data_IF_178638457953
#
_entry.id   IF_178638457953
#
_cell.length_a   1.000
_cell.length_b   1.000
_cell.length_c   1.000
_cell.angle_alpha   90.00
_cell.angle_beta   90.00
_cell.angle_gamma   90.00
#
_symmetry.space_group_name_H-M   'P 1'
#
loop_
_entity.id
_entity.type
_entity.pdbx_description
1 polymer ?
#
# COMPACT_ATOMS: atom_id res chain seq x y z
N UNK A 1 -10.29 27.11 -3.58
CA UNK A 1 -10.26 25.97 -3.20
C UNK A 1 -8.53 25.41 -2.11
N UNK A 2 -9.68 25.32 -1.09
CA UNK A 2 -8.89 25.23 0.17
C UNK A 2 -7.73 24.14 -0.14
N UNK A 3 -6.58 24.20 0.17
CA UNK A 3 -5.36 23.33 -0.10
C UNK A 3 -5.21 21.78 0.59
N UNK A 4 -5.99 22.09 2.00
CA UNK A 4 -6.67 21.41 3.00
C UNK A 4 -7.31 20.37 2.58
N UNK A 5 -8.43 20.86 2.02
CA UNK A 5 -9.59 20.24 1.38
C UNK A 5 -9.41 19.09 0.72
N UNK A 6 -8.83 20.18 -0.72
CA UNK A 6 -8.01 19.18 -1.94
C UNK A 6 -7.60 17.84 -1.49
N UNK A 7 -6.70 18.10 -0.65
CA UNK A 7 -5.57 17.12 -0.02
C UNK A 7 -6.24 16.02 0.51
N UNK A 8 -7.29 16.22 1.62
CA UNK A 8 -8.56 15.06 2.14
C UNK A 8 -9.17 14.62 1.08
N UNK A 9 -9.68 15.67 0.06
CA UNK A 9 -10.40 14.69 -0.87
C UNK A 9 -10.07 13.69 -1.99
N UNK A 10 -8.37 14.18 -1.94
CA UNK A 10 -7.85 13.40 -3.21
C UNK A 10 -7.31 11.94 -2.31
N UNK A 11 -7.15 12.12 -0.38
CA UNK A 11 -6.69 11.05 0.35
C UNK A 11 -7.78 10.05 0.07
N UNK A 12 -8.83 10.21 0.40
CA UNK A 12 -10.36 9.72 0.28
C UNK A 12 -10.43 8.65 -1.06
N UNK A 13 -9.93 9.68 -1.64
CA UNK A 13 -10.41 8.89 -3.20
C UNK A 13 -9.50 7.76 -3.34
N UNK A 14 -7.99 8.09 -2.96
CA UNK A 14 -7.03 7.00 -3.18
C UNK A 14 -7.10 6.30 -2.13
N UNK A 15 -8.05 6.08 -0.92
CA UNK A 15 -7.75 5.26 0.24
C UNK A 15 -9.11 4.36 -0.21
N UNK A 16 -10.41 4.74 -0.91
CA UNK A 16 -11.43 3.62 -1.19
C UNK A 16 -10.74 3.33 -2.71
N UNK A 17 -10.01 3.94 -3.97
CA UNK A 17 -9.36 3.19 -4.53
C UNK A 17 -8.36 1.34 -4.35
N UNK A 18 -7.68 2.34 -3.45
CA UNK A 18 -7.42 0.75 -2.21
C UNK A 18 -7.93 -0.60 -1.89
N UNK A 19 -9.33 0.26 -1.34
CA UNK A 19 -10.28 -0.80 -0.76
C UNK A 19 -10.71 -1.60 -1.84
N UNK A 20 -11.17 -0.79 -3.01
CA UNK A 20 -12.29 -1.54 -4.62
C UNK A 20 -10.88 -2.40 -5.06
N UNK A 21 -9.27 -2.04 -5.09
CA UNK A 21 -8.84 -3.33 -5.53
C UNK A 21 -8.38 -4.50 -4.96
N UNK A 22 -7.79 -4.30 -3.51
CA UNK A 22 -8.27 -5.52 -2.36
C UNK A 22 -9.43 -6.22 -2.74
N UNK A 23 -10.84 -5.59 -2.50
CA UNK A 23 -11.86 -6.50 -2.96
C UNK A 23 -11.99 -6.92 -4.25
N UNK A 24 -11.05 -6.55 -5.24
CA UNK A 24 -11.47 -7.51 -6.49
C UNK A 24 -10.75 -9.10 -6.48
N UNK A 25 -9.59 -8.38 -5.71
CA UNK A 25 -8.69 -9.76 -6.05
C UNK A 25 -8.87 -10.49 -4.55
N UNK A 26 -9.44 -10.60 -3.61
CA UNK A 26 -9.45 -10.89 -2.24
C UNK A 26 -9.95 -12.49 -2.55
N UNK A 27 -11.36 -12.37 -3.00
CA UNK A 27 -12.55 -13.12 -3.93
C UNK A 27 -11.50 -14.74 -4.74
N UNK A 28 -10.52 -14.47 -5.46
CA UNK A 28 -10.03 -15.13 -6.23
C UNK A 28 -8.56 -15.71 -5.62
N UNK A 29 -8.06 -15.13 -4.58
CA UNK A 29 -7.48 -15.59 -3.45
C UNK A 29 -7.39 -16.36 -2.63
N UNK A 30 -6.29 -17.52 -2.63
CA UNK A 30 -6.59 -17.80 -0.92
C UNK A 30 -6.11 -17.38 0.40
N UNK A 31 -7.27 -17.65 1.09
CA UNK A 31 -7.73 -16.91 2.58
C UNK A 31 -6.14 -16.02 3.24
N UNK A 32 -5.14 -16.68 3.18
CA UNK A 32 -3.73 -16.39 3.75
C UNK A 32 -2.64 -15.40 2.57
N UNK A 33 -3.04 -15.28 2.05
CA UNK A 33 -2.53 -14.95 0.48
C UNK A 33 -3.38 -14.05 -0.07
N UNK A 34 -2.48 -12.30 -0.38
CA UNK A 34 -3.23 -11.26 -1.09
C UNK A 34 -1.81 -10.80 -1.72
N UNK A 35 -2.79 -10.33 -2.97
CA UNK A 35 -2.06 -9.83 -4.17
C UNK A 35 -1.55 -8.34 -3.45
N UNK A 36 -0.14 -7.50 -3.51
CA UNK A 36 -0.10 -6.00 -2.54
C UNK A 36 -0.65 -5.01 -3.59
N UNK A 37 -1.34 -5.08 -4.55
CA UNK A 37 -1.63 -4.32 -5.51
C UNK A 37 -2.28 -3.01 -5.09
N UNK A 38 -3.23 -3.14 -4.31
CA UNK A 38 -3.89 -2.16 -3.07
C UNK A 38 -3.02 -0.95 -2.85
N UNK A 39 -1.18 -1.79 -2.86
CA UNK A 39 -0.79 -0.42 -2.23
C UNK A 39 -0.23 1.01 -3.21
N UNK A 40 -0.47 0.84 -4.50
CA UNK A 40 -0.50 1.49 -5.31
C UNK A 40 -0.92 2.46 -5.20
N UNK A 41 -2.15 2.91 -4.99
CA UNK A 41 -2.84 4.10 -4.55
C UNK A 41 -2.57 4.52 -3.03
N UNK A 42 -2.59 3.95 -2.24
CA UNK A 42 -1.52 4.20 -0.85
C UNK A 42 -0.34 4.61 -0.91
N UNK A 43 0.46 4.25 -1.48
CA UNK A 43 2.48 4.92 -1.92
C UNK A 43 1.89 6.44 -2.88
N UNK A 44 0.95 6.12 -3.52
CA UNK A 44 0.69 7.36 -4.43
C UNK A 44 0.36 8.51 -3.89
N UNK A 45 -0.74 8.70 -2.45
CA UNK A 45 -1.19 8.84 -1.35
C UNK A 45 -0.37 9.50 -0.85
N UNK A 46 0.99 8.99 -0.24
CA UNK A 46 2.17 9.47 0.39
C UNK A 46 2.79 10.50 -0.50
N UNK A 47 3.52 10.13 -1.66
CA UNK A 47 3.44 11.45 -2.65
C UNK A 47 2.68 12.66 -2.42
N UNK A 48 1.45 12.30 -3.45
CA UNK A 48 0.83 13.36 -3.91
C UNK A 48 0.44 14.21 -2.57
N UNK A 49 -0.04 13.95 -1.16
CA UNK A 49 -0.47 14.73 -0.43
C UNK A 49 0.38 15.12 0.81
N UNK A 50 1.32 14.50 0.75
CA UNK A 50 2.68 14.28 1.74
C UNK A 50 2.32 13.11 3.15
N UNK A 51 3.83 12.89 3.57
CA UNK A 51 3.40 12.13 4.73
C UNK A 51 2.30 11.67 5.86
N UNK A 52 2.07 13.74 6.49
CA UNK A 52 1.01 13.18 7.67
C UNK A 52 -0.32 12.26 7.14
N UNK A 53 -0.43 13.16 5.94
CA UNK A 53 -2.02 12.61 5.11
C UNK A 53 -1.82 11.51 4.54
N UNK A 54 -1.02 11.07 4.42
CA UNK A 54 -0.01 9.54 3.76
C UNK A 54 -0.46 8.46 4.59
N UNK A 55 -0.42 9.25 6.42
CA UNK A 55 -0.02 7.85 7.14
C UNK A 55 -2.03 7.66 7.68
N UNK A 56 -2.79 8.90 7.17
CA UNK A 56 -3.77 9.24 7.75
C UNK A 56 -4.77 8.09 6.72
N UNK A 57 -4.41 8.27 5.52
CA UNK A 57 -5.21 7.73 4.53
C UNK A 57 -4.47 5.53 4.50
N UNK A 58 -3.52 5.54 5.16
CA UNK A 58 -2.98 4.22 5.40
C UNK A 58 -3.93 3.43 6.24
N UNK A 59 -4.15 4.19 7.50
CA UNK A 59 -4.75 3.73 8.59
C UNK A 59 -6.56 3.31 7.91
N UNK A 60 -6.66 4.87 7.39
CA UNK A 60 -8.45 4.26 6.83
C UNK A 60 -8.86 3.63 5.88
N UNK A 61 -7.52 3.29 4.80
CA UNK A 61 -7.59 2.07 3.93
C UNK A 61 -7.96 0.91 4.84
N UNK A 62 -6.69 0.86 5.49
CA UNK A 62 -6.86 -0.87 6.27
C UNK A 62 -8.19 -1.11 7.28
N UNK A 63 -8.41 0.45 7.65
CA UNK A 63 -9.78 0.02 8.92
C UNK A 63 -10.84 -0.70 7.54
N UNK A 64 -10.68 0.38 6.54
CA UNK A 64 -12.11 0.20 5.73
C UNK A 64 -12.10 -1.32 5.26
N UNK A 65 -10.59 -2.12 4.55
CA UNK A 65 -10.47 -2.92 4.23
C UNK A 65 -10.73 -4.07 5.27
N UNK A 66 -10.26 -3.95 6.37
CA UNK A 66 -10.46 -4.83 7.51
C UNK A 66 -12.14 -5.17 8.02
N UNK A 67 -12.74 -3.92 7.97
CA UNK A 67 -14.07 -4.11 8.06
C UNK A 67 -15.13 -4.81 7.05
N UNK A 68 -14.77 -4.66 5.93
CA UNK A 68 -15.50 -4.97 4.58
C UNK A 68 -14.46 -6.64 4.64
N UNK A 69 -13.72 -7.10 5.13
CA UNK A 69 -13.16 -8.46 5.22
C UNK A 69 -14.17 -9.41 6.02
N UNK A 70 -14.42 -10.85 5.08
CA UNK A 70 -15.28 -12.05 6.25
C UNK A 70 -14.34 -12.27 7.34
N UNK A 71 -12.94 -11.76 7.30
CA UNK A 71 -12.27 -12.25 8.78
C UNK A 71 -12.66 -11.32 10.06
N UNK A 72 -13.21 -9.94 9.67
CA UNK A 72 -13.69 -8.84 10.61
C UNK A 72 -11.93 -8.14 10.63
N UNK A 73 -12.03 -7.10 11.17
CA UNK A 73 -10.66 -5.93 11.26
C UNK A 73 -10.13 -6.31 12.20
N UNK A 74 -8.53 -6.59 11.94
CA UNK A 74 -7.60 -7.00 12.69
C UNK A 74 -6.66 -5.75 12.85
N UNK A 75 -6.16 -5.11 14.15
CA UNK A 75 -5.73 -4.02 14.06
C UNK A 75 -4.30 -3.81 13.76
N UNK A 76 -3.66 -5.34 13.56
CA UNK A 76 -2.27 -5.38 13.72
C UNK A 76 -1.54 -5.34 12.04
N UNK A 77 -2.42 -5.78 11.14
CA UNK A 77 -2.23 -4.86 9.89
C UNK A 77 -2.08 -4.05 9.21
N UNK A 78 -2.35 -3.07 10.25
CA UNK A 78 -2.07 -1.24 9.73
C UNK A 78 -1.08 -1.31 9.79
N UNK A 79 -0.02 -1.94 10.03
CA UNK A 79 1.57 -1.52 9.72
C UNK A 79 1.65 -1.51 8.40
N UNK A 80 1.28 -3.06 7.97
CA UNK A 80 1.80 -3.19 6.84
C UNK A 80 0.94 -2.30 5.79
N UNK A 81 -0.29 -1.43 6.26
CA UNK A 81 -0.68 -0.81 5.46
C UNK A 81 0.14 0.82 5.28
N UNK A 82 0.64 1.37 6.40
CA UNK A 82 1.55 2.13 6.88
C UNK A 82 2.43 2.27 6.36
N UNK A 83 3.08 1.18 6.07
CA UNK A 83 4.14 0.88 5.48
C UNK A 83 4.14 1.20 4.20
N UNK A 84 3.27 0.31 3.45
CA UNK A 84 3.24 1.03 1.82
C UNK A 84 2.81 2.58 2.09
N UNK A 85 1.92 3.32 2.02
CA UNK A 85 1.41 4.58 2.82
C UNK A 85 2.95 5.49 2.90
N UNK A 86 3.37 5.68 3.86
CA UNK A 86 4.98 6.31 4.90
C UNK A 86 5.92 6.12 4.10
N UNK A 87 6.47 4.96 3.92
CA UNK A 87 7.94 4.34 3.73
C UNK A 87 8.21 5.26 2.91
N UNK A 88 7.72 4.80 1.30
CA UNK A 88 8.12 5.66 0.20
C UNK A 88 8.35 6.96 0.37
N UNK A 89 7.35 7.64 1.12
CA UNK A 89 7.54 9.31 0.66
C UNK A 89 8.27 10.15 1.85
N UNK A 90 8.92 8.80 3.17
CA UNK A 90 9.63 8.93 3.68
C UNK A 90 11.27 9.16 2.82
N UNK A 91 11.33 8.22 2.07
CA UNK A 91 12.63 7.91 1.71
C UNK A 91 13.14 8.26 0.48
N UNK A 92 12.11 9.09 -0.23
CA UNK A 92 12.40 9.66 -1.50
C UNK A 92 10.85 10.87 -1.96
N UNK A 93 11.49 11.93 -2.38
CA UNK A 93 10.89 12.83 -3.11
C UNK A 93 10.15 12.79 -4.30
N UNK A 94 10.87 12.20 -5.03
CA UNK A 94 10.63 11.65 -6.59
C UNK A 94 10.87 9.98 -6.81
N UNK A 95 9.43 9.49 -6.79
CA UNK A 95 9.95 8.09 -7.51
C UNK A 95 10.63 7.34 -8.56
N UNK A 96 11.85 7.90 -8.99
CA UNK A 96 12.61 7.65 -10.05
C UNK A 96 14.17 6.98 -10.26
N UNK A 97 14.37 6.36 -11.20
CA UNK A 97 15.64 5.72 -11.27
C UNK A 97 15.79 4.12 -10.16
N UNK A 98 17.13 2.96 -9.93
CA UNK A 98 16.78 2.12 -10.03
C UNK A 98 16.96 2.31 -8.07
N UNK A 99 16.78 3.57 -7.62
CA UNK A 99 16.69 3.80 -6.25
C UNK A 99 15.16 3.73 -6.13
N UNK A 100 14.29 4.39 -6.64
CA UNK A 100 13.09 3.88 -6.53
C UNK A 100 12.41 2.22 -6.46
N UNK A 101 12.76 1.53 -7.08
CA UNK A 101 12.71 0.18 -7.22
C UNK A 101 13.25 -0.38 -5.55
N UNK A 102 14.28 0.07 -5.47
CA UNK A 102 15.01 -0.32 -4.12
C UNK A 102 14.12 0.02 -3.33
N UNK A 103 13.80 1.10 -2.73
CA UNK A 103 12.62 1.42 -1.97
C UNK A 103 11.39 0.95 -1.77
N UNK A 104 11.07 0.86 -3.19
CA UNK A 104 10.01 -0.31 -3.18
C UNK A 104 10.02 -1.79 -2.36
N UNK A 105 10.95 -2.18 -3.22
CA UNK A 105 11.10 -3.72 -2.28
C UNK A 105 11.48 -3.58 -0.57
N UNK A 106 12.15 -2.43 -0.22
CA UNK A 106 12.14 -2.22 0.95
C UNK A 106 11.20 -1.83 1.66
N UNK A 107 9.98 -1.33 1.44
CA UNK A 107 8.57 -1.18 1.53
C UNK A 107 7.97 -2.84 1.81
N UNK A 108 7.83 -2.99 0.59
CA UNK A 108 6.84 -4.54 0.13
C UNK A 108 8.00 -5.21 1.27
N UNK A 109 9.21 -5.81 1.68
CA UNK A 109 9.54 -6.46 2.59
C UNK A 109 9.44 -5.94 3.77
N UNK A 110 9.31 -4.96 4.40
CA UNK A 110 8.78 -4.15 5.81
C UNK A 110 7.04 -4.75 6.39
N UNK A 111 6.38 -4.40 4.91
CA UNK A 111 4.91 -4.87 4.98
C UNK A 111 4.63 -6.27 4.61
N UNK A 112 5.56 -7.08 4.22
CA UNK A 112 5.54 -8.89 4.87
C UNK A 112 5.73 -8.88 5.94
N UNK A 113 6.45 -8.27 6.76
CA UNK A 113 7.29 -8.68 8.08
C UNK A 113 6.03 -8.71 9.07
N UNK A 114 5.76 -7.35 8.71
CA UNK A 114 4.32 -6.64 9.61
C UNK A 114 2.78 -7.77 9.67
N UNK A 115 2.88 -8.25 7.94
CA UNK A 115 1.34 -8.63 7.60
C UNK A 115 1.93 -10.15 8.06
N UNK A 116 3.11 -11.00 8.28
CA UNK A 116 3.12 -11.79 8.66
C UNK A 116 3.22 -11.99 10.25
N UNK A 117 3.68 -10.93 10.67
CA UNK A 117 3.75 -11.12 12.53
C UNK A 117 2.22 -11.06 12.98
N UNK A 118 1.05 -10.46 12.15
CA UNK A 118 0.00 -9.92 12.50
C UNK A 118 -1.04 -11.22 11.74
N UNK A 119 -0.33 -11.96 10.99
CA UNK A 119 -1.00 -13.52 11.01
C UNK A 119 -0.87 -14.53 11.99
N UNK A 120 0.09 -14.36 12.53
CA UNK A 120 0.80 -15.37 13.21
C UNK A 120 0.06 -15.07 14.53
N UNK A 121 -0.30 -13.81 15.10
CA UNK A 121 -0.58 -13.38 16.43
C UNK A 121 -1.96 -13.19 15.89
N UNK A 122 -3.07 -12.69 15.34
CA UNK A 122 -4.25 -13.17 14.73
C UNK A 122 -5.02 -14.18 14.34
N UNK A 123 -3.93 -15.50 13.50
CA UNK A 123 -4.86 -16.57 13.47
C UNK A 123 -3.77 -17.59 13.56
N UNK A 124 -2.80 -18.25 13.79
CA UNK A 124 -1.93 -19.17 13.79
C UNK A 124 -0.66 -19.15 13.04
N UNK A 125 0.59 -19.42 13.91
CA UNK A 125 1.79 -19.82 13.35
C UNK A 125 1.57 -20.76 11.74
N UNK A 126 0.56 -21.84 11.84
CA UNK A 126 0.32 -22.69 10.62
C UNK A 126 -0.26 -22.01 9.52
N UNK A 127 -1.14 -20.90 9.72
CA UNK A 127 -1.71 -19.98 8.91
C UNK A 127 -1.17 -18.93 8.49
N UNK A 128 -0.08 -18.26 8.94
CA UNK A 128 0.75 -17.86 8.39
C UNK A 128 2.13 -18.31 8.08
N UNK A 129 2.67 -19.62 7.98
CA UNK A 129 3.57 -19.77 7.62
C UNK A 129 3.06 -20.96 5.97
N UNK A 130 1.49 -21.35 5.81
CA UNK A 130 1.22 -22.13 4.63
C UNK A 130 1.57 -20.68 3.40
N UNK A 131 1.21 -19.64 3.43
CA UNK A 131 1.80 -18.27 2.18
C UNK A 131 3.13 -18.06 2.58
N UNK A 132 3.95 -18.62 3.65
CA UNK A 132 5.20 -17.38 3.61
C UNK A 132 6.07 -17.74 2.43
N UNK A 133 6.58 -18.74 2.15
CA UNK A 133 7.77 -19.13 0.80
C UNK A 133 7.07 -18.80 -0.41
N UNK A 134 5.72 -18.57 -0.37
CA UNK A 134 5.01 -17.84 -1.74
C UNK A 134 4.93 -16.32 -1.54
N UNK A 135 4.48 -15.75 -0.34
CA UNK A 135 4.97 -14.36 -0.22
C UNK A 135 6.21 -14.01 -0.46
N UNK A 136 7.32 -14.40 0.37
CA UNK A 136 8.45 -14.12 0.24
C UNK A 136 9.10 -14.35 -1.51
N UNK A 137 9.04 -15.40 -1.90
CA UNK A 137 9.51 -15.77 -3.49
C UNK A 137 8.41 -14.22 -4.17
N UNK A 138 7.72 -13.54 -4.25
CA UNK A 138 6.86 -12.97 -4.69
C UNK A 138 7.23 -11.50 -4.55
N UNK A 139 8.09 -11.24 -3.56
CA UNK A 139 8.31 -10.30 -3.25
C UNK A 139 8.88 -9.23 -4.27
N UNK A 140 9.96 -10.04 -4.62
CA UNK A 140 10.78 -8.97 -5.73
C UNK A 140 9.91 -8.94 -6.89
N UNK A 141 8.99 -9.75 -7.95
CA UNK A 141 8.26 -10.05 -9.22
C UNK A 141 7.76 -8.77 -8.74
N UNK A 142 6.82 -8.89 -7.65
CA UNK A 142 5.55 -7.63 -7.63
C UNK A 142 6.00 -6.32 -7.41
N UNK A 143 7.18 -6.23 -6.45
CA UNK A 143 8.06 -4.74 -6.53
C UNK A 143 8.12 -4.19 -7.80
N UNK A 144 9.04 -4.88 -8.74
CA UNK A 144 9.25 -4.22 -9.82
C UNK A 144 7.63 -4.21 -10.60
N UNK A 145 6.85 -4.42 -10.51
CA UNK A 145 5.60 -4.51 -11.10
C UNK A 145 5.46 -2.99 -10.16
N UNK A 146 4.80 -2.92 -8.91
CA UNK A 146 4.37 -1.69 -8.13
C UNK A 146 5.48 -0.44 -8.12
N UNK A 147 6.96 -0.56 -8.49
CA UNK A 147 7.43 0.77 -8.77
C UNK A 147 7.54 1.26 -10.24
N UNK A 148 7.32 0.28 -11.14
CA UNK A 148 7.08 0.26 -12.91
C UNK A 148 5.59 1.00 -12.52
N UNK A 149 4.40 0.59 -12.01
CA UNK A 149 3.42 1.34 -12.17
C UNK A 149 3.37 2.81 -11.08
N UNK A 150 3.92 3.12 -10.02
CA UNK A 150 4.02 3.94 -9.50
C UNK A 150 4.52 5.01 -9.56
N UNK A 151 6.02 4.98 -10.32
CA UNK A 151 6.30 5.43 -11.12
C UNK A 151 5.66 6.38 -12.49
N UNK A 152 5.00 5.33 -13.42
CA UNK A 152 4.32 5.48 -14.64
C UNK A 152 3.80 6.73 -14.24
N UNK A 153 2.42 6.28 -12.98
CA UNK A 153 1.24 7.28 -12.87
C UNK A 153 1.82 8.51 -12.03
N UNK A 154 2.94 8.66 -10.94
CA UNK A 154 3.61 9.89 -11.00
C UNK A 154 4.09 10.51 -12.07
N UNK A 155 4.83 10.21 -13.11
CA UNK A 155 5.01 10.71 -14.62
C UNK A 155 3.97 11.18 -15.16
N UNK A 156 2.90 10.42 -15.31
CA UNK A 156 2.04 10.72 -16.10
C UNK A 156 0.38 11.62 -15.82
N UNK A 157 0.50 12.15 -13.96
CA UNK A 157 -0.64 12.15 -13.43
C UNK A 157 0.13 13.51 -12.25
N UNK A 158 0.95 13.29 -11.77
CA UNK A 158 1.43 13.99 -10.80
C UNK A 158 2.27 15.62 -11.71
N UNK A 159 3.46 14.82 -12.51
CA UNK A 159 4.12 15.88 -12.99
C UNK A 159 3.11 17.22 -13.60
N UNK A 160 2.30 16.30 -14.39
CA UNK A 160 1.50 17.49 -15.02
C UNK A 160 0.47 18.10 -14.44
N UNK A 161 -0.06 17.72 -13.04
CA UNK A 161 -0.50 18.72 -12.28
C UNK A 161 0.00 20.04 -10.96
N UNK A 162 1.46 19.70 -11.17
CA UNK A 162 2.55 20.37 -10.40
C UNK A 162 3.06 21.16 -11.64
N UNK A 163 3.46 20.96 -12.33
CA UNK A 163 4.31 21.93 -13.14
C UNK A 163 3.54 22.41 -14.18
N UNK A 164 2.29 21.96 -14.48
CA UNK A 164 1.31 23.59 -15.04
C UNK A 164 0.64 24.76 -13.94
N UNK A 165 1.22 24.60 -12.93
CA UNK A 165 1.03 25.33 -12.18
C UNK A 165 2.15 26.37 -11.91
#
# INVERSE_FOLDING_TARGET
>A
MNKQITKITIGAVLAALSVVIRMVFDPIMPDNFNVPFYSIPLIIAGFMIGRTYGLVVGIVADTAMGLMSPYGYKPLFVFSSIAWSLLPALLTKEPKGYRWYLIIIITYFTAFLFNTMAMWIHYSKNFAMASFYLRLGLIIPFSFIIAYLTYFIYERVYKDIVLTK
#
